data_IF_658405898880
#
_entry.id   IF_658405898880
#
_cell.length_a   1.000
_cell.length_b   1.000
_cell.length_c   1.000
_cell.angle_alpha   90.00
_cell.angle_beta   90.00
_cell.angle_gamma   90.00
#
_symmetry.space_group_name_H-M   'P 1'
#
loop_
_entity.id
_entity.type
_entity.pdbx_description
1 polymer ?
#
# COMPACT_ATOMS: atom_id res chain seq x y z
N UNK A 1 5.65 -9.97 -6.36
CA UNK A 1 6.16 -9.32 -5.13
C UNK A 1 4.99 -9.05 -4.50
N UNK A 2 5.67 -9.14 -3.01
CA UNK A 2 4.73 -9.04 -1.80
C UNK A 2 5.32 -7.75 -1.19
N UNK A 3 3.95 -6.50 -1.05
CA UNK A 3 4.66 -5.48 -0.47
C UNK A 3 4.40 -5.47 0.71
N UNK A 4 3.63 -6.85 1.62
CA UNK A 4 4.28 -7.08 3.22
C UNK A 4 5.92 -7.12 3.41
N UNK A 5 6.43 -7.98 2.56
CA UNK A 5 7.58 -7.93 2.88
C UNK A 5 8.99 -7.20 2.49
N UNK A 6 8.12 -6.11 1.78
CA UNK A 6 9.35 -5.18 1.61
C UNK A 6 8.63 -4.28 3.19
N UNK A 7 8.02 -3.77 2.99
CA UNK A 7 7.65 -2.84 4.06
C UNK A 7 8.19 -3.47 5.72
N UNK A 8 8.38 -4.82 5.39
CA UNK A 8 8.99 -5.50 6.77
C UNK A 8 10.47 -5.39 6.77
N UNK A 9 11.27 -5.01 6.05
CA UNK A 9 12.56 -4.28 5.77
C UNK A 9 12.90 -3.04 6.13
N UNK A 10 11.75 -2.43 6.48
CA UNK A 10 12.25 -1.03 6.90
C UNK A 10 11.24 -0.86 8.23
N UNK A 11 10.14 -1.76 8.93
CA UNK A 11 9.76 -1.47 9.70
C UNK A 11 9.72 -2.69 10.69
N UNK A 12 9.51 -2.61 12.15
CA UNK A 12 9.45 -3.75 12.74
C UNK A 12 7.82 -4.07 12.69
N UNK A 13 7.78 -5.78 12.60
CA UNK A 13 6.52 -6.17 12.10
C UNK A 13 5.70 -6.17 13.69
N UNK A 14 4.66 -5.55 13.59
CA UNK A 14 3.74 -5.48 15.40
C UNK A 14 3.92 -4.55 16.15
N UNK A 15 4.92 -3.55 15.07
CA UNK A 15 5.38 -2.40 15.88
C UNK A 15 3.82 -1.10 15.64
N UNK A 16 3.94 0.01 16.45
CA UNK A 16 3.36 0.77 16.48
C UNK A 16 2.89 1.21 15.13
N UNK A 17 4.23 2.09 14.40
CA UNK A 17 4.43 2.60 13.26
C UNK A 17 4.30 1.41 11.98
N UNK A 18 4.67 0.31 12.23
CA UNK A 18 4.07 -1.04 11.20
C UNK A 18 2.59 -0.49 10.89
N UNK A 19 2.31 -0.87 12.79
CA UNK A 19 0.47 -1.23 12.14
C UNK A 19 0.01 -0.08 11.75
N UNK A 20 0.45 1.38 11.68
CA UNK A 20 -0.06 2.44 10.92
C UNK A 20 0.02 2.09 9.92
N UNK A 21 0.67 1.97 9.12
CA UNK A 21 1.99 2.32 7.67
C UNK A 21 0.83 1.26 6.90
N UNK A 22 0.46 -0.13 7.42
CA UNK A 22 -0.01 -1.24 7.21
C UNK A 22 -1.29 -0.49 6.95
N UNK A 23 -2.22 -0.26 8.01
CA UNK A 23 -3.73 0.20 8.00
C UNK A 23 -4.02 1.33 7.35
N UNK A 24 -3.18 2.32 7.36
CA UNK A 24 -3.04 3.52 6.13
C UNK A 24 -3.57 2.73 4.83
N UNK A 25 -1.95 2.41 4.46
CA UNK A 25 -1.67 1.53 2.91
C UNK A 25 -2.78 0.49 2.86
N UNK A 26 -3.60 -0.63 3.73
CA UNK A 26 -4.39 -1.43 3.20
C UNK A 26 -5.52 -0.61 2.25
N UNK A 27 -6.22 0.56 3.45
CA UNK A 27 -6.85 1.68 2.98
C UNK A 27 -7.00 2.21 1.96
N UNK A 28 -5.59 2.93 1.28
CA UNK A 28 -5.60 3.34 0.22
C UNK A 28 -5.86 2.27 -1.17
N UNK A 29 -4.94 1.10 -0.93
CA UNK A 29 -5.30 -0.10 -1.92
C UNK A 29 -6.95 -0.45 -1.87
N UNK A 30 -7.56 -0.46 -1.16
CA UNK A 30 -8.83 -1.07 -1.31
C UNK A 30 -9.75 0.48 -1.95
N UNK A 31 -9.44 1.09 -1.82
CA UNK A 31 -10.02 2.59 -2.24
C UNK A 31 -9.90 2.54 -3.93
N UNK A 32 -8.19 2.38 -4.16
CA UNK A 32 -7.57 2.56 -5.30
C UNK A 32 -8.64 1.07 -6.48
N UNK A 33 -8.54 0.03 -5.45
CA UNK A 33 -9.37 -1.02 -6.23
C UNK A 33 -10.62 -1.04 -6.59
N UNK A 34 -11.75 -0.43 -5.78
CA UNK A 34 -12.92 0.03 -5.63
C UNK A 34 -13.00 0.89 -6.93
N UNK A 35 -12.23 1.76 -6.67
CA UNK A 35 -12.25 2.86 -8.12
C UNK A 35 -11.86 1.81 -9.64
N UNK A 36 -10.77 1.05 -9.34
CA UNK A 36 -10.43 0.66 -10.71
C UNK A 36 -11.55 -0.43 -11.32
N UNK A 37 -12.34 -1.36 -10.41
CA UNK A 37 -13.19 -2.20 -10.65
C UNK A 37 -14.53 -1.25 -11.37
N UNK A 38 -14.85 0.04 -10.83
CA UNK A 38 -15.88 0.72 -11.54
C UNK A 38 -16.02 0.84 -12.86
N UNK A 39 -14.37 0.93 -13.41
CA UNK A 39 -14.33 1.57 -14.90
C UNK A 39 -13.28 0.27 -15.32
N UNK A 40 -13.94 -0.74 -15.75
CA UNK A 40 -13.46 -2.18 -16.55
C UNK A 40 -13.24 -1.55 -17.78
N UNK A 41 -13.87 -0.61 -18.82
CA UNK A 41 -13.51 -0.20 -19.61
C UNK A 41 -11.74 0.32 -19.76
N UNK A 42 -11.03 0.78 -18.39
CA UNK A 42 -10.19 1.20 -18.68
C UNK A 42 -9.03 0.28 -18.43
N UNK A 43 -9.21 -1.21 -18.25
CA UNK A 43 -8.40 -2.16 -18.36
C UNK A 43 -7.40 -2.18 -17.73
N UNK A 44 -7.16 -1.58 -15.95
CA UNK A 44 -6.60 -0.95 -15.06
C UNK A 44 -6.06 -2.36 -14.73
N UNK A 45 -4.40 -2.77 -14.73
CA UNK A 45 -3.53 -3.66 -13.90
C UNK A 45 -4.23 -3.74 -12.47
N UNK A 46 -5.48 -4.51 -11.78
CA UNK A 46 -5.37 -4.47 -10.31
C UNK A 46 -4.20 -4.72 -9.72
N UNK A 47 -3.50 -5.54 -10.21
CA UNK A 47 -2.08 -6.41 -9.24
C UNK A 47 -1.29 -4.81 -8.96
N UNK A 48 -1.11 -4.47 -10.18
CA UNK A 48 -0.19 -2.81 -9.72
C UNK A 48 -0.69 -2.19 -8.88
N UNK A 49 -1.70 -2.07 -9.09
CA UNK A 49 -2.81 -0.77 -8.48
C UNK A 49 -2.37 -1.41 -7.03
N UNK A 50 -2.68 -2.31 -6.55
CA UNK A 50 -2.67 -3.22 -5.28
C UNK A 50 -1.38 -2.83 -4.71
N UNK A 51 -0.46 -3.01 -5.11
CA UNK A 51 0.88 -3.28 -5.02
C UNK A 51 1.69 -1.41 -5.05
N UNK A 52 1.26 -0.60 -5.94
CA UNK A 52 1.81 0.88 -5.43
C UNK A 52 0.86 0.87 -4.67
N UNK A 53 -0.28 0.67 -3.97
CA UNK A 53 -1.11 1.27 -3.51
C UNK A 53 -0.42 1.33 -1.98
N UNK A 54 0.00 -0.29 -1.89
CA UNK A 54 0.90 -0.38 -0.79
C UNK A 54 1.53 0.09 0.36
N UNK A 55 2.86 0.55 -0.97
CA UNK A 55 4.05 0.85 -1.18
C UNK A 55 4.25 2.48 -1.38
N UNK A 56 2.84 3.39 -1.61
CA UNK A 56 3.31 4.36 -1.61
C UNK A 56 3.70 5.46 -0.78
N UNK A 57 3.51 5.20 0.32
CA UNK A 57 3.68 5.92 1.52
C UNK A 57 4.82 5.27 2.39
N UNK A 58 5.95 4.26 1.99
CA UNK A 58 7.19 3.33 2.54
C UNK A 58 7.67 4.29 3.02
N UNK A 59 8.14 4.95 2.59
CA UNK A 59 9.76 6.26 3.24
C UNK A 59 8.92 7.50 3.93
N UNK A 60 7.68 7.83 4.36
CA UNK A 60 6.64 8.70 4.47
C UNK A 60 7.33 9.04 6.30
N UNK A 61 7.34 7.98 6.85
CA UNK A 61 7.86 8.08 8.27
C UNK A 61 9.50 8.05 8.49
N UNK A 62 9.95 7.34 7.30
CA UNK A 62 11.69 8.13 7.52
C UNK A 62 12.11 9.37 7.01
N UNK A 63 11.24 9.96 5.90
CA UNK A 63 12.04 11.26 5.39
C UNK A 63 11.23 12.43 6.06
N UNK A 64 10.99 12.45 7.73
CA UNK A 64 10.32 13.11 8.50
C UNK A 64 11.40 14.27 8.07
N UNK A 65 10.39 15.23 7.54
CA UNK A 65 11.43 15.96 7.39
C UNK A 65 11.08 17.39 8.24
#
# INVERSE_FOLDING_TARGET
MNPYEIIEKYYIPGSDLYNILVKHSEAVRDKALALARRHPELELDLEFIAEAAMLHDIGILETDA
#
